data_IF_277752797923
#
_entry.id   IF_277752797923
#
_cell.length_a   1.000
_cell.length_b   1.000
_cell.length_c   1.000
_cell.angle_alpha   90.00
_cell.angle_beta   90.00
_cell.angle_gamma   90.00
#
_symmetry.space_group_name_H-M   'P 1'
#
loop_
_entity.id
_entity.type
_entity.pdbx_description
1 polymer ?
#
# COMPACT_ATOMS: atom_id res chain seq x y z
N UNK A 1 -8.96 19.35 23.31
CA UNK A 1 -10.16 18.69 22.53
C UNK A 1 -9.45 17.07 22.44
N UNK A 2 -8.22 16.98 21.77
CA UNK A 2 -7.18 15.77 21.71
C UNK A 2 -7.36 14.87 22.60
N UNK A 3 -6.87 14.92 23.90
CA UNK A 3 -6.67 14.38 25.32
C UNK A 3 -8.29 13.72 25.58
N UNK A 4 -9.61 14.33 25.50
CA UNK A 4 -10.46 13.33 25.47
C UNK A 4 -10.66 12.58 24.65
N UNK A 5 -10.51 13.04 23.29
CA UNK A 5 -10.66 11.57 22.15
C UNK A 5 -9.58 10.66 22.66
N UNK A 6 -8.88 10.63 23.22
CA UNK A 6 -7.78 9.39 23.42
C UNK A 6 -7.88 8.72 24.47
N UNK A 7 -8.67 10.04 25.45
CA UNK A 7 -9.25 9.06 26.87
C UNK A 7 -10.28 8.15 25.98
N UNK A 8 -11.56 8.28 25.71
CA UNK A 8 -12.61 7.91 25.17
C UNK A 8 -12.16 6.98 23.98
N UNK A 9 -11.32 6.77 23.35
CA UNK A 9 -10.67 5.54 22.41
C UNK A 9 -10.31 4.95 23.15
N UNK A 10 -9.43 4.72 24.30
CA UNK A 10 -8.59 4.08 24.61
C UNK A 10 -9.98 2.80 25.71
N UNK A 11 -11.30 3.83 26.88
CA UNK A 11 -11.83 3.35 26.89
C UNK A 11 -12.93 2.27 25.56
N UNK A 12 -13.49 3.07 24.45
CA UNK A 12 -13.58 1.68 23.04
C UNK A 12 -12.75 0.44 23.11
N UNK A 13 -11.52 0.85 23.09
CA UNK A 13 -10.40 -0.13 22.93
C UNK A 13 -10.41 -1.49 24.05
N UNK A 14 -10.55 -0.86 24.90
CA UNK A 14 -10.70 -2.16 26.32
C UNK A 14 -12.04 -2.89 26.36
N UNK A 15 -13.30 -2.58 25.74
CA UNK A 15 -14.07 -3.57 25.78
C UNK A 15 -13.94 -4.84 25.13
N UNK A 16 -12.89 -4.46 23.99
CA UNK A 16 -12.01 -5.78 23.50
C UNK A 16 -10.60 -5.96 23.58
N UNK A 17 -10.21 -6.54 24.98
CA UNK A 17 -8.89 -6.74 24.84
C UNK A 17 -8.21 -8.03 23.77
N UNK A 18 -7.99 -8.20 22.82
CA UNK A 18 -8.55 -9.06 21.88
C UNK A 18 -8.44 -10.71 22.22
N UNK A 19 -8.77 -10.84 23.52
CA UNK A 19 -9.49 -12.69 23.76
C UNK A 19 -10.37 -13.19 23.04
N UNK A 20 -9.88 -14.56 22.33
CA UNK A 20 -10.16 -15.16 21.23
C UNK A 20 -10.74 -16.49 21.57
N UNK A 21 -10.34 -16.75 22.77
CA UNK A 21 -10.29 -18.12 23.71
C UNK A 21 -9.26 -18.55 24.05
N UNK A 22 -9.17 -19.88 24.72
CA UNK A 22 -8.01 -20.08 25.05
C UNK A 22 -6.74 -20.47 23.70
N UNK A 23 -7.24 -20.56 22.88
CA UNK A 23 -6.68 -21.61 21.55
C UNK A 23 -7.18 -20.52 20.44
N UNK A 24 -6.33 -20.40 19.42
CA UNK A 24 -6.54 -19.29 18.01
C UNK A 24 -6.02 -20.32 17.36
N UNK A 25 -6.69 -20.38 15.88
CA UNK A 25 -6.08 -20.78 14.72
C UNK A 25 -4.41 -19.65 14.25
N UNK A 26 -3.17 -20.43 13.95
CA UNK A 26 -1.92 -19.39 14.26
C UNK A 26 -2.34 -19.13 12.10
N UNK A 27 -2.67 -19.54 11.78
CA UNK A 27 -2.15 -19.84 10.01
C UNK A 27 -1.65 -20.64 9.13
N UNK A 28 -0.81 -21.30 10.21
CA UNK A 28 0.22 -22.16 9.45
C UNK A 28 -0.67 -23.88 10.15
N UNK A 29 -1.66 -24.04 9.96
CA UNK A 29 -2.40 -25.02 10.19
C UNK A 29 -2.82 -25.56 11.81
N UNK A 30 -1.80 -24.64 12.43
CA UNK A 30 -1.78 -25.77 13.96
C UNK A 30 -2.73 -24.46 14.98
N UNK A 31 -2.54 -24.54 16.49
CA UNK A 31 -3.25 -23.72 16.86
C UNK A 31 -2.32 -22.79 18.21
N UNK A 32 -2.16 -21.64 18.01
CA UNK A 32 -1.72 -21.03 19.34
C UNK A 32 -2.30 -20.66 20.63
N UNK A 33 -1.63 -20.80 21.67
CA UNK A 33 -2.15 -20.71 22.85
C UNK A 33 -2.32 -18.75 23.36
N UNK A 34 -3.08 -18.29 23.99
CA UNK A 34 -3.08 -17.13 25.01
C UNK A 34 -1.92 -17.34 25.60
N UNK A 35 -1.61 -16.08 26.19
CA UNK A 35 -0.11 -16.33 27.29
C UNK A 35 -0.32 -14.99 27.69
N UNK A 36 -1.24 -14.14 28.10
CA UNK A 36 -1.62 -13.00 28.22
C UNK A 36 -1.71 -11.87 27.94
N UNK A 37 -1.98 -10.89 28.25
CA UNK A 37 -2.25 -9.29 27.49
C UNK A 37 -0.83 -8.63 27.64
N UNK A 38 -0.52 -8.08 26.50
CA UNK A 38 0.41 -6.94 26.31
C UNK A 38 0.14 -5.71 25.95
N UNK A 39 0.64 -4.48 26.24
CA UNK A 39 0.47 -3.35 26.36
C UNK A 39 1.06 -3.00 25.20
N UNK A 40 -0.01 -1.87 24.38
CA UNK A 40 0.93 -1.17 22.77
C UNK A 40 0.35 -0.02 22.89
N UNK A 41 1.00 1.22 22.32
CA UNK A 41 0.81 2.51 22.60
C UNK A 41 0.79 2.69 20.76
N UNK A 42 0.20 3.11 20.21
CA UNK A 42 -0.41 3.60 18.92
C UNK A 42 -0.88 5.37 19.08
N UNK A 43 -0.52 5.72 17.74
CA UNK A 43 -0.43 6.81 17.47
C UNK A 43 -1.37 7.10 16.57
N UNK A 44 -2.45 8.06 17.36
CA UNK A 44 -3.68 7.88 16.24
C UNK A 44 -3.45 9.42 16.11
N UNK A 45 -4.23 9.90 14.87
CA UNK A 45 -5.10 11.36 14.55
C UNK A 45 -5.66 11.96 15.70
N UNK A 46 -5.98 11.61 16.81
CA UNK A 46 -6.37 12.35 18.01
C UNK A 46 -5.11 12.17 19.54
N UNK A 47 -4.11 11.63 18.86
CA UNK A 47 -2.63 11.63 19.50
C UNK A 47 -2.68 10.55 20.15
N UNK A 48 -1.42 10.16 20.72
CA UNK A 48 -1.39 8.62 21.10
C UNK A 48 -2.18 8.27 22.43
N UNK A 49 -2.51 6.52 21.82
CA UNK A 49 -3.78 6.22 23.01
C UNK A 49 -2.61 4.64 23.31
N UNK A 50 -3.34 4.38 24.56
CA UNK A 50 -2.64 2.80 24.84
C UNK A 50 -3.56 1.64 24.63
N UNK A 51 -3.02 0.28 24.62
CA UNK A 51 -4.52 -0.68 24.43
C UNK A 51 -3.62 -1.69 24.79
N UNK A 52 -4.29 -2.60 25.55
CA UNK A 52 -4.04 -4.26 26.30
C UNK A 52 -4.55 -5.05 24.68
N UNK A 53 -3.32 -5.84 24.57
CA UNK A 53 -3.44 -7.09 23.42
C UNK A 53 -3.22 -8.26 23.96
N UNK A 54 -4.72 -9.38 23.59
CA UNK A 54 -4.38 -10.62 23.80
C UNK A 54 -2.87 -11.17 23.06
N UNK A 55 -1.49 -11.64 23.67
CA UNK A 55 -0.87 -11.88 22.80
C UNK A 55 -1.33 -13.66 22.74
N UNK A 56 -1.05 -14.20 21.65
CA UNK A 56 -0.84 -16.08 21.05
C UNK A 56 0.52 -16.28 20.80
N UNK A 57 0.96 -17.77 21.31
CA UNK A 57 2.15 -18.13 20.75
C UNK A 57 1.61 -19.72 20.50
N UNK A 58 2.17 -19.67 19.22
CA UNK A 58 2.64 -21.30 18.03
C UNK A 58 3.90 -21.70 18.81
N UNK A 59 3.28 -23.37 19.67
CA UNK A 59 4.89 -23.53 19.70
C UNK A 59 4.98 -24.48 18.55
N UNK A 60 4.09 -25.06 17.68
CA UNK A 60 5.01 -25.94 16.49
C UNK A 60 5.58 -24.40 15.58
N UNK A 61 5.05 -23.55 15.41
CA UNK A 61 5.92 -22.43 14.60
C UNK A 61 6.66 -21.51 15.26
N UNK A 62 6.89 -21.59 16.25
CA UNK A 62 7.95 -20.73 17.08
C UNK A 62 7.57 -19.11 17.30
N UNK A 63 6.48 -18.82 16.60
CA UNK A 63 5.73 -17.29 16.87
C UNK A 63 4.85 -16.99 17.50
N UNK A 64 4.66 -16.28 17.88
CA UNK A 64 3.42 -15.13 18.21
C UNK A 64 3.26 -13.82 17.25
N UNK A 65 1.48 -13.37 17.93
CA UNK A 65 0.77 -12.65 17.38
C UNK A 65 -0.48 -12.27 18.37
N UNK A 66 -0.63 -11.02 17.53
CA UNK A 66 -1.92 -10.49 18.68
C UNK A 66 -3.06 -10.39 17.18
N UNK A 67 -4.31 -11.14 17.69
CA UNK A 67 -5.36 -10.87 17.03
C UNK A 67 -5.44 -9.45 16.58
N UNK A 68 -6.32 -8.77 17.65
CA UNK A 68 -6.75 -6.97 17.62
C UNK A 68 -5.88 -6.13 17.24
N UNK A 69 -4.31 -6.87 16.69
CA UNK A 69 -3.60 -5.87 15.76
C UNK A 69 -3.89 -5.92 14.20
N UNK A 70 -4.12 -7.00 13.74
CA UNK A 70 -4.95 -7.84 12.69
C UNK A 70 -6.19 -6.67 12.80
N UNK A 71 -6.91 -7.06 13.14
CA UNK A 71 -8.20 -6.28 13.04
C UNK A 71 -8.40 -4.56 12.87
N UNK A 72 -7.56 -4.11 13.86
CA UNK A 72 -7.23 -2.54 13.67
C UNK A 72 -6.53 -1.94 13.29
N UNK A 73 -6.07 -3.02 12.15
CA UNK A 73 -4.78 -2.78 11.21
C UNK A 73 -3.52 -1.95 11.63
N UNK A 74 -3.51 -1.94 12.99
CA UNK A 74 -2.18 -1.90 13.09
C UNK A 74 -0.99 -2.90 13.40
N UNK A 75 -1.24 -4.41 12.98
CA UNK A 75 0.16 -5.17 12.39
C UNK A 75 1.38 -4.50 12.04
N UNK A 76 2.08 -4.32 12.96
CA UNK A 76 3.55 -4.27 12.43
C UNK A 76 3.58 -2.86 12.50
N UNK A 77 2.79 -1.79 12.74
CA UNK A 77 2.61 -1.02 13.02
C UNK A 77 2.44 -0.09 14.00
N UNK A 78 3.06 1.09 14.46
CA UNK A 78 2.54 1.86 15.82
C UNK A 78 2.05 3.58 15.40
N UNK A 79 1.39 3.30 13.84
CA UNK A 79 0.68 4.46 13.91
C UNK A 79 -0.90 3.41 13.40
N UNK A 80 -1.96 4.51 13.77
CA UNK A 80 -3.46 4.22 13.21
C UNK A 80 -3.43 3.95 11.88
N UNK A 81 -4.44 3.04 11.36
CA UNK A 81 -4.68 3.14 9.55
C UNK A 81 -5.31 4.46 9.25
N UNK A 82 -5.79 5.56 10.38
CA UNK A 82 -6.11 7.11 9.57
C UNK A 82 -4.65 7.68 9.90
N UNK A 83 -3.82 7.46 10.58
CA UNK A 83 -2.48 8.64 10.44
C UNK A 83 -1.49 8.09 9.37
N UNK A 84 -1.60 6.64 9.51
CA UNK A 84 -0.64 5.86 7.98
C UNK A 84 -1.28 6.59 6.94
N UNK A 85 -2.33 6.70 6.71
CA UNK A 85 -3.18 7.78 5.31
C UNK A 85 -2.37 8.80 5.42
N UNK A 86 -2.58 10.01 6.07
CA UNK A 86 -1.95 10.64 6.61
C UNK A 86 -0.51 11.18 6.15
N UNK A 87 0.13 10.38 6.54
CA UNK A 87 1.65 10.26 6.75
C UNK A 87 1.42 10.07 5.29
N UNK A 88 1.55 8.94 4.47
CA UNK A 88 1.57 8.60 2.93
C UNK A 88 1.08 9.74 2.09
N UNK A 89 -0.04 10.21 2.01
CA UNK A 89 -0.54 11.40 1.67
C UNK A 89 0.49 12.91 1.33
N UNK A 90 1.37 12.99 2.55
CA UNK A 90 2.23 14.12 2.72
C UNK A 90 3.64 13.60 2.26
N UNK A 91 3.43 12.39 2.29
CA UNK A 91 4.94 11.55 2.19
C UNK A 91 5.06 11.69 0.48
N UNK A 92 4.35 11.22 -0.02
CA UNK A 92 3.66 11.52 -2.01
C UNK A 92 3.87 12.80 -2.46
N UNK A 93 3.19 13.48 -1.29
CA UNK A 93 3.60 15.42 -1.90
C UNK A 93 5.30 16.34 -2.04
N UNK A 94 5.88 15.49 -1.58
CA UNK A 94 7.12 16.14 -1.05
C UNK A 94 8.18 15.34 -0.24
N UNK A 95 9.25 16.12 0.27
CA UNK A 95 9.94 16.06 1.51
C UNK A 95 9.40 15.80 2.62
N UNK A 96 9.79 14.62 3.32
CA UNK A 96 9.07 14.11 4.45
C UNK A 96 8.99 14.88 5.69
N UNK A 97 10.44 16.12 5.67
CA UNK A 97 10.63 17.24 6.77
C UNK A 97 9.85 18.31 6.32
N UNK A 98 9.35 18.14 5.53
CA UNK A 98 8.28 19.56 5.05
C UNK A 98 6.61 18.55 5.49
N UNK A 99 6.38 17.39 4.78
CA UNK A 99 5.26 16.86 5.65
C UNK A 99 5.10 16.55 7.13
N UNK A 100 6.04 16.06 7.66
CA UNK A 100 5.76 16.59 8.94
C UNK A 100 5.53 17.82 9.81
N UNK A 101 5.95 18.82 9.04
CA UNK A 101 5.71 20.30 9.33
C UNK A 101 4.11 20.38 9.23
N UNK A 102 3.87 19.88 7.78
CA UNK A 102 2.43 20.18 7.76
C UNK A 102 1.36 19.66 8.45
N UNK A 103 1.71 18.38 9.07
CA UNK A 103 0.71 17.79 9.93
C UNK A 103 0.78 18.23 11.11
N UNK A 104 2.30 18.70 11.69
CA UNK A 104 2.01 19.61 13.22
C UNK A 104 1.46 20.69 12.85
N UNK A 105 1.53 21.32 11.91
CA UNK A 105 1.06 22.74 11.52
C UNK A 105 -0.68 22.45 11.27
N UNK A 106 -0.97 21.81 10.51
CA UNK A 106 -2.88 21.17 9.84
C UNK A 106 -3.71 20.56 11.30
N UNK A 107 -2.96 19.53 11.73
CA UNK A 107 -3.62 18.39 12.54
C UNK A 107 -2.50 18.61 14.05
N UNK A 108 -1.95 19.05 14.26
CA UNK A 108 -1.62 19.53 15.75
C UNK A 108 -0.75 17.91 15.88
N UNK A 109 -0.48 17.29 14.83
CA UNK A 109 -0.03 15.70 15.52
C UNK A 109 1.84 15.91 14.92
N UNK A 110 1.93 15.19 16.08
CA UNK A 110 3.91 15.19 16.14
C UNK A 110 4.54 13.85 15.76
N UNK A 111 4.91 13.92 14.45
CA UNK A 111 5.32 12.70 14.57
C UNK A 111 6.82 13.20 14.00
N UNK A 112 8.22 12.65 14.31
CA UNK A 112 9.34 12.63 13.91
C UNK A 112 9.46 12.46 12.12
N UNK A 113 10.95 12.66 11.37
CA UNK A 113 10.53 12.90 9.78
C UNK A 113 11.09 11.19 9.63
N UNK A 114 11.38 10.77 10.51
CA UNK A 114 11.87 9.29 10.14
C UNK A 114 10.71 8.41 10.35
N UNK A 115 9.98 9.00 11.29
CA UNK A 115 8.49 8.19 11.56
C UNK A 115 7.56 8.23 10.20
N UNK A 116 7.90 8.95 9.87
CA UNK A 116 6.63 9.25 8.41
C UNK A 116 7.34 8.98 7.52
N UNK A 117 8.57 8.63 7.25
CA UNK A 117 9.31 8.63 6.00
C UNK A 117 9.01 7.06 6.36
N UNK A 118 9.59 6.17 6.99
CA UNK A 118 9.56 4.71 7.95
C UNK A 118 7.99 3.68 7.27
N UNK A 119 6.73 4.66 7.78
CA UNK A 119 5.49 4.59 7.58
C UNK A 119 5.23 4.50 5.93
N UNK A 120 5.50 5.48 5.39
CA UNK A 120 5.00 5.79 4.16
C UNK A 120 5.88 4.79 2.96
N UNK A 121 7.36 4.04 3.19
CA UNK A 121 8.34 3.26 2.72
C UNK A 121 7.14 2.20 2.93
N UNK A 122 7.00 2.02 4.06
CA UNK A 122 6.64 0.59 4.35
C UNK A 122 5.12 0.26 3.82
N UNK A 123 4.46 1.79 3.61
CA UNK A 123 3.24 1.03 3.16
C UNK A 123 3.22 1.05 1.01
N UNK A 124 4.55 1.55 0.80
CA UNK A 124 4.67 1.23 -0.59
C UNK A 124 5.52 0.37 -0.84
N UNK A 125 6.05 -0.55 -0.08
CA UNK A 125 6.38 -1.80 0.18
C UNK A 125 5.35 -2.83 -0.04
N UNK A 126 4.11 -2.56 0.88
CA UNK A 126 3.39 -3.31 1.19
C UNK A 126 2.17 -3.87 -0.36
N UNK A 127 2.29 -2.21 -0.84
CA UNK A 127 1.38 -2.04 -2.13
C UNK A 127 2.37 -2.77 -3.17
N UNK A 128 3.60 -2.49 -3.40
CA UNK A 128 4.60 -3.06 -4.29
C UNK A 128 4.54 -4.62 -4.13
N UNK A 129 4.27 -5.37 -2.95
CA UNK A 129 4.18 -6.60 -2.93
C UNK A 129 3.23 -7.78 -3.12
N UNK A 130 1.84 -6.35 -3.08
CA UNK A 130 0.57 -6.80 -3.50
C UNK A 130 0.59 -7.07 -4.50
N UNK A 131 1.09 -6.00 -5.72
CA UNK A 131 0.90 -6.08 -6.97
C UNK A 131 1.82 -7.29 -7.65
N UNK A 132 2.52 -7.55 -7.00
CA UNK A 132 3.63 -8.39 -7.66
C UNK A 132 3.30 -9.67 -7.04
N UNK A 133 2.66 -10.33 -5.68
CA UNK A 133 1.78 -11.47 -5.72
C UNK A 133 0.60 -11.42 -6.91
N UNK A 134 -0.18 -10.29 -7.14
CA UNK A 134 -0.90 -10.64 -7.85
C UNK A 134 -0.85 -10.93 -9.27
N UNK A 135 0.53 -10.42 -9.75
CA UNK A 135 1.01 -10.80 -10.87
C UNK A 135 1.32 -11.90 -11.10
N UNK A 136 1.71 -12.85 -10.03
CA UNK A 136 2.28 -13.98 -10.13
C UNK A 136 1.41 -14.97 -10.03
N UNK A 137 0.02 -14.70 -9.05
CA UNK A 137 -0.90 -15.14 -9.38
C UNK A 137 -1.80 -15.42 -10.57
N UNK A 138 -2.15 -14.30 -11.04
CA UNK A 138 -2.85 -14.48 -12.13
C UNK A 138 -1.83 -15.17 -13.68
N UNK A 139 -0.37 -15.05 -13.83
CA UNK A 139 0.27 -15.68 -14.78
C UNK A 139 0.46 -17.19 -14.59
N UNK A 140 0.38 -17.45 -12.93
CA UNK A 140 0.27 -18.79 -12.70
C UNK A 140 -0.69 -19.54 -12.97
N UNK A 141 -1.68 -18.77 -13.59
CA UNK A 141 -3.52 -19.55 -13.36
C UNK A 141 -3.58 -19.68 -11.82
N UNK A 142 -3.34 -19.00 -10.54
CA UNK A 142 -3.64 -19.84 -9.36
C UNK A 142 -4.73 -19.12 -9.17
N UNK A 143 -5.28 -17.99 -9.55
CA UNK A 143 -6.35 -16.77 -9.90
C UNK A 143 -6.72 -16.30 -11.33
N UNK A 144 -7.63 -16.99 -11.81
CA UNK A 144 -8.63 -16.61 -12.80
C UNK A 144 -9.15 -15.13 -12.24
N UNK A 145 -8.99 -14.43 -13.11
CA UNK A 145 -10.13 -13.14 -12.65
C UNK A 145 -11.55 -13.33 -13.84
N UNK A 146 -12.18 -13.01 -12.71
CA UNK A 146 -13.46 -13.84 -13.19
C UNK A 146 -13.96 -12.04 -14.54
N UNK A 147 -12.92 -10.73 -14.80
CA UNK A 147 -13.18 -9.54 -14.92
C UNK A 147 -14.15 -9.33 -15.00
N UNK A 148 -14.19 -7.72 -14.63
CA UNK A 148 -15.25 -6.74 -14.89
C UNK A 148 -17.16 -7.36 -15.28
N UNK A 149 -17.78 -7.26 -14.37
CA UNK A 149 -19.20 -7.34 -13.72
C UNK A 149 -19.86 -6.69 -15.54
N UNK A 150 -19.16 -6.11 -15.49
CA UNK A 150 -19.87 -5.31 -17.29
C UNK A 150 -19.21 -5.23 -18.15
N UNK A 151 -19.78 -5.50 -19.36
CA UNK A 151 -18.58 -5.56 -20.91
C UNK A 151 -17.85 -4.12 -20.65
N UNK A 152 -16.84 -4.27 -20.77
CA UNK A 152 -15.93 -3.09 -21.39
C UNK A 152 -15.71 -3.19 -22.61
N UNK A 153 -16.17 -1.86 -23.21
CA UNK A 153 -16.59 -1.48 -24.39
C UNK A 153 -14.89 -0.76 -24.59
N UNK A 154 -14.45 -0.63 -24.12
CA UNK A 154 -13.21 -0.02 -24.50
C UNK A 154 -11.76 0.25 -23.35
N UNK A 155 -10.98 -0.63 -23.00
CA UNK A 155 -9.88 -0.80 -21.81
C UNK A 155 -8.76 -0.13 -22.63
N UNK A 156 -8.39 1.01 -22.25
CA UNK A 156 -7.12 1.85 -22.11
C UNK A 156 -6.32 1.58 -21.08
N UNK A 157 -4.41 1.47 -21.93
CA UNK A 157 -3.67 1.28 -21.05
C UNK A 157 -2.70 2.96 -21.26
N UNK A 158 -1.99 3.61 -20.41
CA UNK A 158 -1.15 4.49 -20.83
C UNK A 158 -0.04 4.01 -19.65
N UNK A 159 1.11 3.92 -20.33
CA UNK A 159 2.38 3.76 -19.97
C UNK A 159 3.54 4.89 -19.89
N UNK A 160 4.13 5.91 -19.01
CA UNK A 160 5.48 6.48 -19.55
C UNK A 160 6.03 5.99 -18.23
N UNK A 161 7.60 6.45 -18.63
CA UNK A 161 8.87 6.67 -18.03
C UNK A 161 9.48 7.88 -17.26
N UNK A 162 9.87 7.59 -16.50
CA UNK A 162 10.36 9.37 -15.69
C UNK A 162 11.48 8.77 -15.09
N UNK A 163 13.01 9.30 -15.35
CA UNK A 163 14.17 9.15 -14.66
C UNK A 163 13.94 9.63 -13.20
N UNK A 164 13.71 9.40 -12.20
CA UNK A 164 14.15 9.78 -11.28
C UNK A 164 15.02 9.82 -10.32
N UNK A 165 15.87 10.92 -9.92
CA UNK A 165 17.02 11.35 -9.12
C UNK A 165 17.44 10.69 -8.05
N UNK A 166 17.89 9.78 -7.89
CA UNK A 166 18.64 8.72 -6.67
C UNK A 166 19.63 8.58 -6.15
N UNK A 167 19.86 8.36 -4.87
CA UNK A 167 20.95 8.44 -4.10
C UNK A 167 21.97 7.42 -4.59
N UNK A 168 23.20 7.49 -4.95
CA UNK A 168 24.60 6.71 -5.33
C UNK A 168 23.99 4.81 -5.50
N UNK A 169 23.34 4.95 -4.03
CA UNK A 169 23.17 3.75 -3.16
C UNK A 169 22.03 3.21 -4.38
N UNK A 170 20.95 3.50 -4.66
CA UNK A 170 20.31 3.65 -5.62
C UNK A 170 20.47 2.97 -7.16
N UNK A 171 21.57 3.56 -7.08
CA UNK A 171 22.08 3.16 -8.84
C UNK A 171 23.60 2.64 -9.07
N UNK A 172 23.88 1.86 -7.87
CA UNK A 172 24.96 0.57 -8.01
C UNK A 172 24.27 -0.50 -8.77
N UNK A 173 25.24 -0.90 -9.86
CA UNK A 173 24.97 -1.95 -10.61
C UNK A 173 24.02 -1.22 -12.43
N UNK A 174 23.86 -0.15 -12.12
CA UNK A 174 23.55 0.68 -13.17
C UNK A 174 24.32 1.28 -14.23
N UNK A 175 24.39 1.48 -15.18
CA UNK A 175 25.00 1.93 -16.16
C UNK A 175 24.32 3.45 -16.49
N UNK A 176 24.83 4.66 -16.57
CA UNK A 176 24.42 5.90 -16.88
C UNK A 176 24.40 6.31 -18.09
N UNK A 177 24.28 7.32 -18.63
CA UNK A 177 23.41 7.91 -19.96
C UNK A 177 25.42 8.71 -20.59
N UNK A 178 26.14 9.08 -18.97
CA UNK A 178 26.91 10.22 -19.17
C UNK A 178 28.33 9.30 -18.93
N UNK A 179 29.43 10.26 -19.87
CA UNK A 179 30.93 9.79 -20.24
C UNK A 179 31.37 9.01 -19.10
N UNK A 180 31.19 9.09 -18.27
CA UNK A 180 31.85 8.79 -16.53
C UNK A 180 31.06 7.51 -16.04
N UNK A 181 30.12 6.87 -16.86
CA UNK A 181 28.99 5.92 -17.03
C UNK A 181 28.48 6.21 -15.67
N UNK A 182 28.39 6.90 -15.05
CA UNK A 182 27.72 7.04 -13.18
C UNK A 182 26.28 7.17 -14.19
N UNK A 183 25.35 6.16 -13.51
CA UNK A 183 23.95 6.66 -13.20
C UNK A 183 23.54 7.32 -12.07
N UNK A 184 22.82 8.45 -12.55
CA UNK A 184 22.16 9.41 -11.69
C UNK A 184 20.62 9.50 -10.97
N UNK A 185 20.11 8.68 -12.15
CA UNK A 185 18.53 8.29 -11.97
C UNK A 185 18.27 6.94 -12.25
N UNK A 186 16.98 6.30 -11.73
CA UNK A 186 16.56 5.42 -11.55
C UNK A 186 14.97 5.72 -12.52
N UNK A 187 14.80 4.98 -13.83
CA UNK A 187 14.18 4.74 -14.77
C UNK A 187 12.65 4.46 -13.64
N UNK A 188 11.55 5.23 -13.03
CA UNK A 188 10.32 4.47 -12.72
C UNK A 188 9.08 4.93 -13.71
N UNK A 189 8.67 3.65 -13.87
CA UNK A 189 7.66 3.56 -14.84
C UNK A 189 6.11 3.20 -14.04
N UNK A 190 5.29 3.94 -14.82
CA UNK A 190 3.62 4.33 -14.35
C UNK A 190 3.06 3.84 -15.34
N UNK A 191 2.09 2.33 -15.62
CA UNK A 191 0.88 2.13 -15.97
C UNK A 191 -0.28 2.82 -15.79
N UNK A 192 -0.99 3.21 -16.17
CA UNK A 192 -2.45 3.75 -15.89
C UNK A 192 -3.54 3.35 -16.66
N UNK A 193 -4.43 2.19 -16.36
CA UNK A 193 -5.38 1.47 -17.01
C UNK A 193 -6.49 2.02 -16.53
N UNK A 194 -7.22 2.56 -17.45
CA UNK A 194 -8.88 2.93 -17.51
C UNK A 194 -10.15 2.69 -18.34
N UNK A 195 -11.34 3.30 -18.16
CA UNK A 195 -12.34 2.74 -19.32
C UNK A 195 -12.97 4.65 -19.28
N UNK A 196 -13.37 4.49 -20.80
CA UNK A 196 -14.20 5.76 -21.40
C UNK A 196 -16.03 5.44 -21.30
N UNK A 197 -16.33 6.80 -20.71
CA UNK A 197 -17.69 7.12 -20.57
C UNK A 197 -18.11 7.85 -22.44
N UNK A 198 -17.04 8.10 -22.76
CA UNK A 198 -17.22 9.73 -24.06
C UNK A 198 -15.80 10.13 -24.31
N UNK A 199 -15.95 10.72 -25.47
CA UNK A 199 -14.72 11.45 -26.34
C UNK A 199 -15.13 13.08 -25.63
N UNK A 200 -13.84 13.91 -25.43
CA UNK A 200 -14.05 15.03 -25.53
C UNK A 200 -14.38 15.87 -26.91
N UNK A 201 -13.93 17.08 -26.65
CA UNK A 201 -14.64 17.82 -28.44
C UNK A 201 -13.03 18.27 -29.09
N UNK A 202 -12.46 17.23 -28.73
CA UNK A 202 -10.94 16.78 -29.29
C UNK A 202 -10.82 15.45 -29.52
N UNK A 203 -11.95 14.58 -29.54
CA UNK A 203 -11.57 13.33 -29.74
C UNK A 203 -11.12 12.34 -28.58
N UNK A 204 -10.43 12.79 -27.23
CA UNK A 204 -9.36 12.29 -26.63
C UNK A 204 -10.58 11.51 -25.78
N UNK A 205 -10.40 10.37 -24.75
CA UNK A 205 -10.99 9.87 -24.17
C UNK A 205 -11.48 10.54 -22.61
N UNK A 206 -12.76 10.67 -22.15
CA UNK A 206 -12.66 11.11 -20.96
C UNK A 206 -13.06 10.08 -19.91
N UNK A 207 -12.05 9.87 -19.10
CA UNK A 207 -12.18 8.33 -18.33
C UNK A 207 -13.42 8.84 -17.66
N UNK A 208 -13.49 7.51 -17.14
CA UNK A 208 -15.13 6.65 -16.15
C UNK A 208 -14.28 7.23 -14.93
N UNK A 209 -15.73 8.10 -14.05
CA UNK A 209 -15.00 8.43 -12.68
C UNK A 209 -14.38 6.87 -12.11
N UNK A 210 -13.42 7.20 -11.27
CA UNK A 210 -13.42 6.01 -10.47
C UNK A 210 -12.94 4.51 -11.37
N UNK A 211 -12.53 4.26 -12.42
CA UNK A 211 -12.13 3.60 -13.30
C UNK A 211 -10.51 3.64 -13.73
N UNK A 212 -9.94 4.30 -12.75
CA UNK A 212 -8.49 4.92 -12.70
C UNK A 212 -7.89 3.34 -11.92
N UNK A 213 -7.03 2.74 -12.24
CA UNK A 213 -5.98 1.48 -11.60
C UNK A 213 -4.42 2.38 -12.01
N UNK A 214 -3.80 1.80 -11.42
CA UNK A 214 -2.12 1.82 -11.44
C UNK A 214 -1.25 0.77 -10.78
N UNK A 215 -0.43 0.80 -11.61
CA UNK A 215 0.63 -0.33 -11.68
C UNK A 215 2.06 0.66 -11.73
N UNK A 216 3.17 1.16 -10.99
CA UNK A 216 4.33 1.86 -10.59
C UNK A 216 5.44 0.46 -10.44
N UNK A 217 6.51 0.59 -11.15
CA UNK A 217 7.56 -0.10 -10.89
C UNK A 217 8.80 1.06 -10.69
N UNK A 218 10.37 0.65 -10.14
CA UNK A 218 11.54 1.02 -10.73
C UNK A 218 12.39 -0.18 -11.32
N UNK A 219 11.88 -1.40 -11.60
CA UNK A 219 12.63 -2.24 -12.01
C UNK A 219 12.57 -2.38 -13.87
N UNK A 220 13.33 -2.80 -14.04
CA UNK A 220 13.78 -3.12 -15.83
C UNK A 220 12.45 -3.34 -16.60
N UNK A 221 12.33 -2.49 -17.78
CA UNK A 221 11.70 -2.51 -18.56
C UNK A 221 10.65 -4.04 -18.97
N UNK A 222 11.06 -5.13 -19.08
CA UNK A 222 11.11 -6.09 -19.68
C UNK A 222 10.67 -6.74 -18.29
N UNK A 223 10.69 -6.17 -17.46
CA UNK A 223 9.62 -6.83 -16.09
C UNK A 223 8.16 -6.10 -15.87
N UNK A 224 8.39 -4.98 -16.46
CA UNK A 224 6.84 -4.17 -16.19
C UNK A 224 6.11 -4.56 -16.90
N UNK A 225 5.99 -5.39 -17.98
CA UNK A 225 4.90 -5.91 -18.60
C UNK A 225 4.15 -6.72 -17.69
N UNK A 226 4.31 -7.35 -16.94
CA UNK A 226 3.71 -8.80 -15.78
C UNK A 226 2.70 -8.43 -15.11
N UNK A 227 3.13 -6.91 -13.80
CA UNK A 227 2.37 -6.22 -13.40
C UNK A 227 1.01 -5.83 -13.82
N UNK A 228 1.42 -5.44 -15.33
CA UNK A 228 0.60 -4.55 -16.38
C UNK A 228 -0.23 -5.51 -16.52
N UNK A 229 0.18 -6.47 -17.12
CA UNK A 229 -1.22 -7.62 -17.48
C UNK A 229 -1.63 -8.04 -16.70
N UNK A 230 -1.46 -8.52 -15.60
CA UNK A 230 -1.71 -9.10 -14.31
C UNK A 230 -3.17 -7.55 -14.31
N UNK A 231 -2.71 -6.79 -14.32
CA UNK A 231 -3.87 -5.26 -13.87
C UNK A 231 -5.03 -5.23 -14.92
N UNK A 232 -4.45 -5.78 -16.31
CA UNK A 232 -5.53 -5.76 -17.57
C UNK A 232 -6.35 -7.03 -17.21
N UNK A 233 -5.64 -7.73 -17.04
CA UNK A 233 -6.65 -9.21 -16.90
C UNK A 233 -7.94 -9.00 -15.78
N UNK A 234 -7.13 -8.19 -14.42
CA UNK A 234 -8.17 -8.21 -13.31
C UNK A 234 -9.25 -7.08 -14.01
N UNK A 235 -9.08 -6.50 -14.43
CA UNK A 235 -9.55 -5.22 -15.08
C UNK A 235 -10.30 -5.31 -15.93
N UNK A 236 -10.63 -6.89 -16.88
CA UNK A 236 -11.39 -7.41 -18.02
C UNK A 236 -10.90 -7.39 -19.45
N UNK A 237 -9.73 -7.38 -19.66
CA UNK A 237 -9.00 -6.77 -20.95
C UNK A 237 -9.13 -7.70 -21.73
N UNK A 238 -9.98 -9.61 -21.84
CA UNK A 238 -10.12 -10.24 -22.48
C UNK A 238 -11.08 -10.17 -23.00
N UNK A 239 -12.16 -9.49 -22.11
CA UNK A 239 -13.67 -8.79 -22.49
C UNK A 239 -13.80 -7.68 -22.62
N UNK A 240 -12.92 -7.00 -23.22
CA UNK A 240 -13.09 -5.97 -23.69
C UNK A 240 -13.13 -6.06 -25.03
N UNK A 241 -14.02 -4.90 -26.00
CA UNK A 241 -14.63 -4.98 -27.39
C UNK A 241 -12.97 -4.48 -27.88
N UNK A 242 -12.40 -3.42 -27.19
CA UNK A 242 -11.61 -2.71 -27.80
C UNK A 242 -10.08 -2.74 -26.50
N UNK A 243 -8.73 -3.14 -27.15
CA UNK A 243 -7.71 -2.36 -26.31
C UNK A 243 -6.70 -1.36 -26.59
N UNK A 244 -6.85 -0.10 -26.00
CA UNK A 244 -6.24 1.36 -26.56
C UNK A 244 -5.09 1.38 -25.74
N UNK A 245 -3.72 1.21 -26.88
CA UNK A 245 -2.88 2.21 -26.02
C UNK A 245 -2.83 3.84 -26.08
N UNK A 246 -2.93 4.63 -24.91
CA UNK A 246 -2.90 5.76 -24.85
C UNK A 246 -1.59 6.60 -24.59
N UNK A 247 -0.94 7.11 -25.74
CA UNK A 247 0.15 7.71 -25.46
C UNK A 247 -0.11 8.94 -26.26
#
# INVERSE_FOLDING_TARGET
MTKLGCSFLEQLLEFDQGYRGPRVNCGGGHEAKFCGYREKTVDTVLGPVHLDRGYYHCPECGHGFFPKDAELGIADSSLSPGLRRMADRLGSQGPFAQGRRDLAELAGIQLTTKRLERSSEADGERVRAAIEQQAQAVLSGTVVTLGAKELVDKLYIAIDGTGVPTVPADTEGHQGKSPDGRAHTREAKLGCLFTQTRLDDRGRPVRDPDSSSYVATMTAAAEFGSPLYAEAERRGCERAQQLDRAG
#
